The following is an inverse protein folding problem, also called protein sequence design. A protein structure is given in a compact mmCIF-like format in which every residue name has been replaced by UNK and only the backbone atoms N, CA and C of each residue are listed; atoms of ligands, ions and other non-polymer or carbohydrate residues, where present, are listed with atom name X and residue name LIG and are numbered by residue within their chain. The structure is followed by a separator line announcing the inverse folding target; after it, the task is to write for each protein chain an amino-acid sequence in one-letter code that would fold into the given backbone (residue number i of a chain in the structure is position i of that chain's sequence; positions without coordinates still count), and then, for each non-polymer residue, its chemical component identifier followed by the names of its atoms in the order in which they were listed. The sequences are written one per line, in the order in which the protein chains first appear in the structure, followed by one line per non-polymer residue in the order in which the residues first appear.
data_IF_534665270408
#
_entry.id   IF_534665270408
#
_cell.length_a   1.000
_cell.length_b   1.000
_cell.length_c   1.000
_cell.angle_alpha   90.00
_cell.angle_beta   90.00
_cell.angle_gamma   90.00
#
_symmetry.space_group_name_H-M   'P 1'
#
loop_
_entity.id
_entity.type
_entity.pdbx_description
1 polymer ?
#
# COMPACT_ATOMS: atom_id res chain seq x y z
N UNK A 1 46.16 19.90 5.32
CA UNK A 1 45.04 19.29 5.64
C UNK A 1 44.35 19.71 4.20
N UNK A 2 44.30 18.54 3.41
CA UNK A 2 43.76 18.45 2.48
C UNK A 2 42.15 18.36 2.61
N UNK A 3 40.89 18.96 2.61
CA UNK A 3 39.53 19.05 2.31
C UNK A 3 39.17 17.61 1.45
N UNK A 4 38.92 16.27 2.07
CA UNK A 4 37.82 14.95 2.08
C UNK A 4 36.98 15.44 2.03
N UNK A 5 36.16 16.36 1.71
CA UNK A 5 34.93 17.12 1.77
C UNK A 5 33.86 16.61 0.79
N UNK A 6 34.05 16.20 -0.62
CA UNK A 6 33.64 16.13 -1.71
C UNK A 6 33.12 14.93 -2.39
N UNK A 7 33.16 13.95 -1.65
CA UNK A 7 33.48 12.39 -2.31
C UNK A 7 31.93 11.59 -2.28
N UNK A 8 31.35 12.13 -1.36
CA UNK A 8 29.90 11.03 -1.20
C UNK A 8 28.90 11.65 -1.69
N UNK A 9 28.40 11.06 -1.97
CA UNK A 9 26.61 11.55 -2.85
C UNK A 9 25.75 10.81 -2.17
N UNK A 10 24.46 11.23 -2.04
CA UNK A 10 23.23 11.13 -1.84
C UNK A 10 22.08 10.86 -2.56
N UNK A 11 21.33 9.82 -2.39
CA UNK A 11 19.57 10.25 -3.17
C UNK A 11 18.82 9.37 -2.45
N UNK A 12 17.32 9.98 -2.12
CA UNK A 12 16.32 9.34 -1.30
C UNK A 12 15.19 9.23 -1.67
N UNK A 13 14.45 8.78 -1.74
CA UNK A 13 12.70 8.39 -2.33
C UNK A 13 12.20 8.44 -1.01
N UNK A 14 11.10 9.78 -0.51
CA UNK A 14 9.98 9.28 -0.16
C UNK A 14 8.74 9.37 -0.33
N UNK A 15 8.27 7.65 -0.14
CA UNK A 15 6.79 7.42 -0.62
C UNK A 15 5.90 7.56 0.85
N UNK A 16 5.05 8.64 -0.20
CA UNK A 16 3.76 9.39 0.42
C UNK A 16 3.11 7.98 1.09
N UNK A 17 2.20 8.00 2.72
CA UNK A 17 1.59 7.01 2.69
C UNK A 17 0.19 6.90 1.69
N UNK A 18 -0.34 7.74 0.89
CA UNK A 18 -0.93 7.46 0.21
C UNK A 18 -0.58 6.42 -1.34
N UNK A 19 0.43 6.85 -1.88
CA UNK A 19 1.54 5.94 -2.56
C UNK A 19 1.21 4.46 -1.99
N UNK A 20 1.85 4.51 -0.66
CA UNK A 20 1.65 2.60 -0.47
C UNK A 20 0.24 2.45 -0.11
N UNK A 21 -0.68 2.98 0.64
CA UNK A 21 -2.19 2.70 0.30
C UNK A 21 -2.63 2.14 -0.91
N UNK A 22 -2.19 3.38 -1.99
CA UNK A 22 -2.90 3.23 -3.55
C UNK A 22 -2.39 2.33 -4.19
N UNK A 23 -1.24 1.54 -3.97
CA UNK A 23 -0.65 0.82 -4.26
C UNK A 23 -0.72 -0.90 -3.67
N UNK A 24 -1.14 -0.48 -2.79
CA UNK A 24 -1.65 -2.20 -2.13
C UNK A 24 -2.41 -2.59 -2.34
N UNK A 25 -3.52 -1.65 -1.94
CA UNK A 25 -4.95 -1.49 -2.32
C UNK A 25 -5.79 -1.96 -3.57
N UNK A 26 -4.45 -1.77 -4.57
CA UNK A 26 -5.13 -1.55 -5.70
C UNK A 26 -5.93 -3.06 -6.24
N UNK A 27 -6.21 -3.17 -7.84
CA UNK A 27 -7.14 -4.58 -8.29
C UNK A 27 -6.07 -5.40 -8.50
N UNK A 28 -4.52 -5.25 -8.42
CA UNK A 28 -3.66 -6.20 -9.07
C UNK A 28 -2.95 -6.17 -7.96
N UNK A 29 -2.71 -7.03 -7.05
CA UNK A 29 -1.62 -7.21 -5.59
C UNK A 29 -0.38 -7.13 -5.57
N UNK A 30 -0.42 -5.59 -4.95
CA UNK A 30 1.24 -5.03 -4.97
C UNK A 30 1.69 -5.06 -4.21
N UNK A 31 2.07 -6.14 -3.37
CA UNK A 31 2.51 -6.19 -1.68
C UNK A 31 3.82 -5.05 -1.07
N UNK A 32 4.11 -4.72 0.08
CA UNK A 32 4.72 -3.92 1.12
C UNK A 32 6.34 -4.12 0.52
N UNK A 33 6.59 -5.85 0.20
CA UNK A 33 8.47 -5.85 -0.49
C UNK A 33 8.46 -5.66 -1.57
N UNK A 34 7.38 -6.25 -2.64
CA UNK A 34 7.97 -5.47 -4.00
C UNK A 34 7.65 -4.23 -4.29
N UNK A 35 6.96 -3.38 -3.44
CA UNK A 35 7.20 -2.06 -3.40
C UNK A 35 8.17 -1.36 -3.06
N UNK A 36 8.67 -1.56 -2.15
CA UNK A 36 10.21 -1.55 -1.31
C UNK A 36 11.16 -2.41 -2.51
N UNK A 37 11.09 -2.90 -2.89
CA UNK A 37 12.30 -4.02 -3.75
C UNK A 37 12.26 -3.05 -5.25
N UNK A 38 11.23 -2.25 -5.72
CA UNK A 38 11.58 -1.46 -6.95
C UNK A 38 11.41 -0.45 -7.33
N UNK A 39 11.06 0.06 -5.82
CA UNK A 39 11.93 1.78 -5.13
C UNK A 39 13.51 1.92 -5.04
N UNK A 40 13.59 0.34 -4.18
CA UNK A 40 15.76 0.34 -4.05
C UNK A 40 16.12 0.25 -5.30
N UNK A 41 15.33 -0.44 -6.43
CA UNK A 41 16.46 -0.40 -7.78
C UNK A 41 15.84 0.80 -8.23
N UNK A 42 14.65 1.73 -8.34
CA UNK A 42 14.61 2.83 -8.84
C UNK A 42 16.05 3.66 -8.32
N UNK A 43 16.27 3.59 -7.30
CA UNK A 43 17.20 4.47 -6.42
C UNK A 43 18.71 4.17 -7.03
N UNK A 44 19.08 2.71 -7.53
CA UNK A 44 19.90 2.12 -7.75
C UNK A 44 20.04 2.87 -9.57
N UNK A 45 18.98 2.53 -10.43
CA UNK A 45 18.76 2.88 -11.59
C UNK A 45 19.21 4.55 -11.72
N UNK A 46 18.65 5.20 -10.77
CA UNK A 46 18.87 6.33 -10.46
C UNK A 46 20.43 7.08 -11.02
N UNK A 47 21.10 6.25 -9.45
CA UNK A 47 22.40 6.55 -9.45
C UNK A 47 23.67 6.47 -10.76
N UNK A 48 22.58 4.88 -11.68
CA UNK A 48 23.36 4.95 -13.32
C UNK A 48 22.79 5.94 -14.05
N UNK A 49 21.65 6.85 -14.20
CA UNK A 49 21.49 7.32 -14.84
C UNK A 49 22.09 9.23 -15.25
N UNK A 50 22.51 9.24 -13.58
CA UNK A 50 23.44 10.30 -13.01
C UNK A 50 24.89 10.37 -13.54
N UNK A 51 25.35 9.40 -14.26
CA UNK A 51 26.47 8.85 -14.50
C UNK A 51 27.20 8.32 -13.79
N UNK A 52 27.08 7.98 -12.15
CA UNK A 52 27.75 7.45 -11.25
C UNK A 52 28.21 6.07 -11.89
N UNK A 53 29.12 5.65 -11.79
CA UNK A 53 30.40 4.61 -11.85
C UNK A 53 30.13 3.49 -10.73
N UNK A 54 28.84 2.86 -10.88
CA UNK A 54 28.79 1.94 -9.66
C UNK A 54 29.10 0.62 -10.31
N UNK A 55 29.77 -0.22 -9.17
CA UNK A 55 30.60 -1.29 -9.50
C UNK A 55 29.71 -2.41 -8.41
N UNK A 56 30.04 -1.97 -7.16
CA UNK A 56 29.46 -2.72 -6.13
C UNK A 56 27.86 -2.40 -5.56
N UNK A 57 26.87 -3.08 -4.93
CA UNK A 57 25.91 -2.74 -4.29
C UNK A 57 25.28 -3.16 -3.04
N UNK A 58 25.87 -2.51 -1.75
CA UNK A 58 25.33 -3.01 -0.67
C UNK A 58 23.71 -3.02 -0.45
N UNK A 59 22.76 -4.22 -0.06
CA UNK A 59 21.13 -3.77 0.25
C UNK A 59 21.08 -4.74 1.62
N UNK A 60 20.59 -3.16 2.76
CA UNK A 60 20.37 -4.22 4.09
C UNK A 60 18.62 -4.89 3.50
N UNK A 61 18.71 -6.00 4.27
CA UNK A 61 17.08 -6.77 4.04
C UNK A 61 16.71 -7.16 5.29
N UNK A 62 15.08 -7.33 5.27
CA UNK A 62 14.42 -7.75 6.30
C UNK A 62 13.66 -9.35 5.70
N UNK A 63 14.22 -10.19 6.17
CA UNK A 63 13.81 -11.24 5.50
C UNK A 63 14.76 -12.48 4.82
N UNK A 64 14.66 -12.72 4.06
CA UNK A 64 15.44 -13.62 3.10
C UNK A 64 16.57 -13.53 1.93
N UNK A 65 17.85 -12.75 2.34
CA UNK A 65 18.36 -12.31 1.18
C UNK A 65 18.94 -12.94 -0.37
N UNK A 66 18.77 -14.08 -0.33
CA UNK A 66 18.97 -14.99 -1.69
C UNK A 66 18.07 -14.66 -2.40
N UNK A 67 16.52 -14.93 -1.79
CA UNK A 67 15.63 -14.41 -3.06
C UNK A 67 15.71 -12.57 -3.73
N UNK A 68 15.94 -11.91 -2.55
CA UNK A 68 16.44 -10.31 -3.23
C UNK A 68 17.27 -9.94 -3.68
N UNK A 69 18.65 -10.87 -3.24
CA UNK A 69 19.83 -10.68 -4.17
C UNK A 69 19.78 -11.31 -5.71
N UNK A 70 19.19 -12.30 -5.99
CA UNK A 70 18.95 -12.92 -6.94
C UNK A 70 18.17 -11.39 -8.41
N UNK A 71 16.82 -11.31 -7.64
CA UNK A 71 16.16 -10.50 -8.23
C UNK A 71 16.99 -9.04 -8.56
N UNK A 72 17.64 -8.46 -7.50
CA UNK A 72 18.46 -7.58 -7.81
C UNK A 72 19.57 -7.83 -9.01
N UNK A 73 20.29 -8.78 -8.89
CA UNK A 73 21.21 -9.04 -9.64
C UNK A 73 20.80 -9.50 -11.25
N UNK A 74 19.71 -10.32 -11.26
CA UNK A 74 19.35 -10.07 -12.52
C UNK A 74 18.62 -8.70 -13.54
N UNK A 75 18.37 -7.70 -12.32
CA UNK A 75 18.19 -6.04 -13.13
C UNK A 75 19.20 -5.48 -13.03
N UNK A 76 20.44 -5.81 -12.85
CA UNK A 76 21.74 -4.98 -12.94
C UNK A 76 22.93 -6.12 -12.69
N UNK A 77 23.15 -6.69 -14.03
CA UNK A 77 24.08 -7.95 -14.45
C UNK A 77 25.22 -7.82 -14.55
N UNK A 78 25.71 -6.26 -15.01
CA UNK A 78 26.68 -5.62 -14.93
C UNK A 78 27.89 -4.92 -13.35
N UNK A 79 27.08 -5.39 -12.32
CA UNK A 79 27.57 -5.04 -10.97
C UNK A 79 27.93 -6.44 -9.81
N UNK A 80 28.10 -5.97 -9.19
CA UNK A 80 27.92 -7.11 -7.96
C UNK A 80 27.46 -6.41 -7.10
N UNK A 81 25.72 -7.49 -6.85
CA UNK A 81 24.80 -6.95 -5.62
C UNK A 81 25.51 -8.25 -4.52
N UNK A 82 25.33 -7.36 -3.22
CA UNK A 82 25.42 -8.26 -2.21
C UNK A 82 24.41 -8.10 -0.98
N UNK A 83 23.32 -8.87 -0.99
CA UNK A 83 22.03 -8.45 -0.03
C UNK A 83 22.34 -9.27 1.56
N UNK A 84 22.55 -8.05 2.74
CA UNK A 84 22.59 -9.22 3.59
C UNK A 84 21.65 -8.42 5.05
N UNK A 85 20.89 -9.48 5.91
CA UNK A 85 20.25 -8.55 6.86
C UNK A 85 21.54 -8.45 7.59
N UNK A 86 21.05 -7.06 8.82
CA UNK A 86 22.16 -6.41 9.45
C UNK A 86 23.21 -5.55 8.77
N UNK A 87 22.92 -5.55 7.35
CA UNK A 87 24.24 -4.64 7.08
C UNK A 87 24.40 -3.59 6.79
N UNK A 88 23.82 -2.31 7.58
CA UNK A 88 24.12 -1.03 8.24
C UNK A 88 25.45 -1.58 9.52
N UNK A 89 24.78 -2.61 9.75
CA UNK A 89 26.38 -3.15 11.12
C UNK A 89 27.62 -3.76 10.61
N UNK A 90 27.53 -3.87 8.98
CA UNK A 90 28.60 -4.38 8.44
C UNK A 90 29.28 -3.66 6.95
N UNK A 91 28.48 -2.58 6.75
CA UNK A 91 28.76 -1.50 5.69
C UNK A 91 29.01 0.02 5.62
N UNK A 92 29.88 0.69 5.93
CA UNK A 92 29.43 1.70 5.94
C UNK A 92 28.37 2.41 5.42
N UNK A 93 28.54 2.26 3.91
CA UNK A 93 27.84 2.81 2.94
C UNK A 93 26.37 2.73 3.10
N UNK A 94 25.98 1.58 4.00
CA UNK A 94 24.70 0.88 4.34
C UNK A 94 24.49 1.82 5.28
N UNK A 95 25.05 1.96 6.28
CA UNK A 95 25.28 2.63 7.87
C UNK A 95 24.89 3.90 7.70
N UNK A 96 25.40 4.37 6.37
CA UNK A 96 25.15 6.01 5.89
C UNK A 96 23.79 6.61 5.40
N UNK A 97 23.76 5.14 4.49
CA UNK A 97 21.94 5.15 3.93
C UNK A 97 21.04 5.36 5.31
N UNK A 98 21.44 4.59 5.64
CA UNK A 98 20.00 4.33 6.91
C UNK A 98 19.90 5.52 8.01
N UNK A 99 20.96 6.26 8.60
CA UNK A 99 21.19 7.63 8.90
C UNK A 99 20.61 8.85 7.99
N UNK A 100 20.42 8.69 6.30
CA UNK A 100 20.16 9.45 5.21
C UNK A 100 18.15 9.27 5.89
N UNK A 101 18.18 8.06 6.03
CA UNK A 101 16.57 7.34 5.34
C UNK A 101 16.00 7.60 6.52
N UNK A 102 16.47 7.69 7.62
CA UNK A 102 15.80 7.75 9.31
C UNK A 102 15.92 9.73 9.39
N UNK A 103 16.46 10.24 9.10
CA UNK A 103 16.69 11.96 9.53
C UNK A 103 15.57 12.13 8.41
N UNK A 104 15.81 11.91 7.17
CA UNK A 104 14.32 12.38 5.99
C UNK A 104 13.29 11.95 6.52
N UNK A 105 13.07 10.77 7.20
CA UNK A 105 11.64 10.10 7.21
C UNK A 105 11.23 11.24 8.47
N UNK A 106 11.99 11.60 9.89
CA UNK A 106 11.25 11.95 10.87
C UNK A 106 11.27 13.59 10.36
N UNK A 107 12.12 14.42 10.04
CA UNK A 107 12.03 15.64 8.69
C UNK A 107 10.67 15.61 8.15
N UNK A 108 10.04 14.20 7.31
CA UNK A 108 8.95 15.11 6.58
C UNK A 108 7.92 14.34 7.48
N UNK A 109 7.78 13.19 8.09
CA UNK A 109 6.85 13.19 9.36
C UNK A 109 6.17 14.46 10.48
N UNK A 110 7.49 15.15 10.85
CA UNK A 110 7.59 16.51 11.05
C UNK A 110 7.46 17.36 10.66
N UNK A 111 7.20 17.73 8.99
CA UNK A 111 6.92 19.04 8.45
C UNK A 111 5.83 18.41 7.63
N UNK A 112 4.78 17.34 7.60
CA UNK A 112 3.78 16.47 7.20
C UNK A 112 2.70 17.74 6.66
N UNK A 113 2.08 17.75 5.61
CA UNK A 113 1.07 18.71 5.13
C UNK A 113 0.18 18.07 5.04
N UNK A 114 -0.82 18.21 5.98
CA UNK A 114 -2.15 17.30 5.68
C UNK A 114 -2.88 18.34 4.30
N UNK A 115 -3.28 17.57 3.33
CA UNK A 115 -4.04 17.94 2.56
C UNK A 115 -5.10 18.17 2.33
N UNK A 116 -5.79 17.49 3.67
CA UNK A 116 -7.14 17.78 4.33
C UNK A 116 -7.85 18.95 5.15
N UNK A 117 -8.53 19.82 4.91
CA UNK A 117 -8.89 20.57 5.97
C UNK A 117 -9.07 20.19 7.23
N UNK A 118 -8.52 19.56 8.33
CA UNK A 118 -8.79 19.02 9.21
C UNK A 118 -9.00 20.41 9.79
N UNK A 119 -10.16 20.13 11.24
CA UNK A 119 -10.22 21.13 12.24
C UNK A 119 -9.62 20.26 13.52
N UNK A 120 -8.83 21.29 14.06
CA UNK A 120 -7.87 20.69 15.18
C UNK A 120 -7.00 19.59 15.06
N UNK A 121 -5.90 20.42 13.87
CA UNK A 121 -4.52 19.92 13.80
C UNK A 121 -4.22 18.83 14.72
N UNK A 122 -4.07 17.81 15.54
CA UNK A 122 -4.03 17.53 16.37
C UNK A 122 -2.27 16.51 15.92
N UNK A 123 -1.15 17.55 16.04
CA UNK A 123 0.32 16.95 15.15
C UNK A 123 1.13 16.15 16.13
N UNK A 124 0.06 15.30 17.65
CA UNK A 124 0.50 14.77 18.85
C UNK A 124 0.20 13.26 18.27
N UNK A 125 0.41 12.86 16.92
CA UNK A 125 0.15 11.36 16.75
C UNK A 125 0.91 10.68 17.39
N UNK A 126 1.50 10.57 18.13
CA UNK A 126 2.84 9.49 18.88
C UNK A 126 3.85 9.03 18.28
N UNK A 127 4.27 7.59 18.07
CA UNK A 127 5.41 7.31 17.52
C UNK A 127 4.83 6.90 15.86
N UNK A 128 3.73 6.67 15.25
CA UNK A 128 3.10 6.47 14.00
C UNK A 128 3.52 4.65 14.30
N UNK A 129 3.96 3.94 14.88
CA UNK A 129 3.83 2.94 14.71
C UNK A 129 1.76 2.36 15.55
N UNK A 130 2.16 1.01 15.03
CA UNK A 130 0.41 0.50 15.09
C UNK A 130 0.20 -0.29 16.29
N UNK A 131 1.47 -0.29 17.41
CA UNK A 131 1.09 -0.33 18.85
C UNK A 131 1.11 0.41 19.62
N UNK A 132 1.34 1.62 19.65
CA UNK A 132 1.67 2.48 20.14
C UNK A 132 -0.11 3.08 20.22
N UNK A 133 -0.24 2.85 21.97
CA UNK A 133 -1.45 3.78 22.05
C UNK A 133 -1.67 4.79 21.57
N UNK A 134 -1.04 5.60 21.50
CA UNK A 134 -1.02 6.79 21.35
C UNK A 134 -1.51 7.00 19.98
N UNK A 135 -1.22 6.26 19.20
CA UNK A 135 -1.28 6.39 17.32
C UNK A 135 -2.35 5.91 17.42
N UNK A 136 -3.21 4.69 18.19
CA UNK A 136 -4.12 3.84 18.10
C UNK A 136 -5.42 5.12 18.57
N UNK A 137 -4.95 5.94 19.46
CA UNK A 137 -6.18 7.26 19.99
C UNK A 137 -5.83 7.87 18.75
N UNK A 138 -4.86 8.65 18.33
CA UNK A 138 -5.00 9.54 17.44
C UNK A 138 -6.08 8.82 16.21
N UNK A 139 -5.69 7.32 15.66
CA UNK A 139 -6.62 6.82 14.58
C UNK A 139 -8.02 7.49 14.69
N UNK A 140 -7.99 6.47 15.83
CA UNK A 140 -9.81 6.52 16.34
C UNK A 140 -10.64 8.11 16.09
N UNK A 141 -9.45 8.92 16.90
CA UNK A 141 -10.07 10.43 16.84
C UNK A 141 -10.42 11.04 15.56
N UNK A 142 -9.66 10.76 14.39
CA UNK A 142 -9.47 11.12 13.23
C UNK A 142 -10.46 10.10 11.78
N UNK A 143 -11.20 9.20 12.18
CA UNK A 143 -12.44 8.85 11.74
C UNK A 143 -13.24 9.98 11.39
N UNK A 144 -13.57 10.04 9.98
CA UNK A 144 -14.69 10.21 9.44
C UNK A 144 -15.28 9.20 8.90
N UNK A 145 -16.70 9.36 9.09
CA UNK A 145 -17.62 8.13 8.50
C UNK A 145 -17.43 7.56 6.96
N UNK A 146 -17.42 9.18 6.54
CA UNK A 146 -17.46 8.52 4.87
C UNK A 146 -15.95 7.95 4.57
N UNK A 147 -15.05 9.09 4.97
CA UNK A 147 -13.84 9.13 4.10
C UNK A 147 -13.27 8.46 5.12
N UNK A 148 -13.38 8.05 6.04
CA UNK A 148 -12.47 7.15 6.90
C UNK A 148 -11.30 8.15 7.53
N UNK A 149 -10.34 7.92 7.06
CA UNK A 149 -8.74 8.73 7.66
C UNK A 149 -8.28 9.46 6.67
N UNK A 150 -7.88 10.69 6.92
CA UNK A 150 -6.79 11.44 5.70
C UNK A 150 -5.96 10.83 5.98
N UNK A 151 -5.69 10.98 4.84
CA UNK A 151 -4.03 10.91 3.45
C UNK A 151 -2.72 10.38 4.19
N UNK A 152 -2.66 11.04 5.47
CA UNK A 152 -1.45 10.64 6.20
C UNK A 152 -1.56 9.13 6.39
N UNK A 153 -3.04 8.62 6.67
CA UNK A 153 -2.71 7.09 7.59
C UNK A 153 -3.13 6.10 6.00
N UNK A 154 -1.82 5.20 6.52
CA UNK A 154 -1.92 3.97 5.64
C UNK A 154 -2.89 3.05 5.69
N UNK A 155 -3.90 3.20 4.60
CA UNK A 155 -5.11 2.52 4.20
C UNK A 155 -4.78 1.08 4.31
N UNK A 156 -3.75 1.06 4.00
CA UNK A 156 -3.43 -0.98 3.36
C UNK A 156 -3.14 -1.67 4.83
N UNK A 157 -3.04 -0.89 5.85
CA UNK A 157 -2.64 -1.47 7.33
C UNK A 157 -4.07 -2.39 8.33
N UNK A 158 -3.44 -3.39 8.66
CA UNK A 158 -4.70 -4.29 9.09
C UNK A 158 -5.37 -3.14 10.25
N UNK A 159 -4.51 -2.25 11.11
CA UNK A 159 -4.97 -1.42 12.57
C UNK A 159 -5.90 -1.17 11.54
N UNK A 160 -5.63 0.12 10.47
CA UNK A 160 -6.23 0.88 9.97
C UNK A 160 -7.94 0.18 9.71
N UNK A 161 -7.62 -0.74 8.35
CA UNK A 161 -8.97 -1.42 8.09
C UNK A 161 -9.65 -2.28 9.56
N UNK A 162 -9.06 -2.58 10.16
CA UNK A 162 -9.95 -2.97 11.32
C UNK A 162 -10.42 -1.84 12.25
N UNK A 163 -10.07 -0.43 11.80
CA UNK A 163 -10.80 0.41 12.83
C UNK A 163 -12.09 0.80 11.84
N UNK A 164 -11.48 1.31 10.34
CA UNK A 164 -12.80 1.62 9.05
C UNK A 164 -13.54 0.51 8.95
N UNK A 165 -13.76 -0.74 9.51
CA UNK A 165 -15.02 -1.75 9.54
C UNK A 165 -15.92 -1.80 10.85
N UNK A 166 -15.10 -0.63 11.61
CA UNK A 166 -16.08 -0.51 13.35
C UNK A 166 -16.63 0.62 13.52
N UNK A 167 -15.79 1.56 12.65
CA UNK A 167 -16.25 3.06 13.07
C UNK A 167 -16.61 3.63 12.03
N UNK A 168 -16.67 3.38 10.82
CA UNK A 168 -16.75 4.30 8.92
C UNK A 168 -18.13 3.20 8.82
N UNK A 169 -18.71 4.03 7.42
CA UNK A 169 -19.32 3.37 7.15
C UNK A 169 -18.78 2.11 6.07
N UNK A 170 -20.56 1.52 5.77
CA UNK A 170 -19.43 0.12 5.05
C UNK A 170 -19.69 0.72 3.47
N UNK A 171 -18.69 0.03 2.48
CA UNK A 171 -18.02 0.58 1.53
C UNK A 171 -17.56 -0.67 0.80
N UNK A 172 -18.76 -1.45 -0.49
CA UNK A 172 -18.76 -2.44 -1.71
C UNK A 172 -17.54 -1.81 -2.85
N UNK A 173 -16.92 -2.42 -3.00
CA UNK A 173 -16.12 -2.35 -4.10
C UNK A 173 -16.44 -3.24 -4.73
N UNK A 174 -16.08 -3.10 -6.49
CA UNK A 174 -16.06 -3.96 -7.85
C UNK A 174 -15.54 -5.42 -7.30
N UNK A 175 -14.52 -5.48 -6.85
CA UNK A 175 -13.62 -6.32 -6.15
C UNK A 175 -13.59 -6.69 -5.03
N UNK A 176 -14.75 -5.92 -4.50
CA UNK A 176 -15.01 -7.01 -3.35
C UNK A 176 -15.87 -8.33 -3.41
N UNK A 177 -15.19 -9.64 -2.67
CA UNK A 177 -15.88 -10.58 -2.62
C UNK A 177 -17.43 -10.33 -2.48
N UNK A 178 -18.26 -10.69 -3.49
CA UNK A 178 -19.63 -11.29 -2.78
C UNK A 178 -19.49 -11.74 -1.66
N UNK A 179 -20.44 -11.75 -0.76
CA UNK A 179 -20.35 -12.74 0.17
C UNK A 179 -21.66 -13.58 -0.40
N UNK A 180 -21.43 -14.85 -0.75
CA UNK A 180 -22.59 -15.27 -1.59
C UNK A 180 -23.22 -15.80 -0.36
N UNK A 181 -24.84 -15.38 -0.40
CA UNK A 181 -25.85 -15.88 0.68
C UNK A 181 -25.70 -17.03 0.39
N UNK A 182 -25.55 -18.08 -0.47
CA UNK A 182 -26.05 -19.02 -0.74
C UNK A 182 -24.66 -20.02 -1.03
N UNK A 183 -24.25 -20.78 -0.11
CA UNK A 183 -23.68 -22.17 -0.21
C UNK A 183 -24.43 -23.12 -0.99
N UNK A 184 -23.71 -23.46 -2.17
CA UNK A 184 -24.43 -24.62 -3.11
C UNK A 184 -25.45 -25.04 -3.06
N UNK A 185 -26.57 -24.83 -3.60
CA UNK A 185 -27.95 -24.67 -3.59
C UNK A 185 -28.08 -26.15 -3.68
N UNK A 186 -29.10 -26.60 -2.33
CA UNK A 186 -29.26 -28.63 -2.23
C UNK A 186 -30.36 -28.69 -3.52
N UNK A 187 -29.35 -29.86 -4.65
CA UNK A 187 -30.13 -30.31 -5.49
C UNK A 187 -31.48 -30.27 -5.54
N UNK A 188 -32.16 -30.54 -4.41
CA UNK A 188 -33.39 -30.67 -4.04
C UNK A 188 -34.58 -29.58 -4.37
N UNK A 189 -34.40 -28.59 -4.88
CA UNK A 189 -34.86 -27.55 -5.23
C UNK A 189 -35.28 -27.88 -6.91
N UNK A 190 -34.54 -28.42 -7.36
CA UNK A 190 -34.53 -28.81 -9.17
C UNK A 190 -35.78 -29.93 -8.89
N UNK A 191 -36.06 -30.47 -7.97
CA UNK A 191 -37.14 -31.22 -7.71
C UNK A 191 -38.59 -30.90 -7.55
N UNK A 192 -39.14 -29.74 -6.78
CA UNK A 192 -40.31 -28.86 -6.25
C UNK A 192 -40.90 -28.06 -6.98
N UNK A 193 -40.98 -28.27 -8.41
CA UNK A 193 -41.98 -27.08 -9.32
C UNK A 193 -42.36 -27.68 -10.62
N UNK A 194 -43.23 -28.33 -10.69
CA UNK A 194 -43.87 -28.38 -12.13
C UNK A 194 -45.71 -27.55 -11.50
N UNK A 195 -46.35 -26.71 -11.46
CA UNK A 195 -47.75 -25.86 -11.24
C UNK A 195 -47.62 -25.22 -12.51
N UNK A 196 -48.58 -24.85 -13.06
CA UNK A 196 -48.92 -24.06 -14.20
C UNK A 196 -48.57 -22.69 -13.83
N UNK A 197 -47.54 -22.05 -14.49
CA UNK A 197 -46.66 -20.64 -14.31
C UNK A 197 -47.71 -19.59 -14.38
N UNK A 198 -49.00 -18.69 -13.89
CA UNK A 198 -49.19 -17.65 -14.25
C UNK A 198 -47.89 -16.98 -14.56
N UNK A 199 -47.83 -16.02 -15.55
CA UNK A 199 -47.57 -15.02 -16.42
C UNK A 199 -45.61 -14.73 -15.61
N UNK A 200 -44.59 -15.53 -15.91
CA UNK A 200 -43.61 -15.06 -15.76
C UNK A 200 -42.85 -13.82 -15.97
N UNK A 201 -42.69 -12.49 -15.51
CA UNK A 201 -42.09 -11.59 -16.24
C UNK A 201 -41.01 -11.03 -17.22
N UNK A 202 -41.20 -10.85 -18.21
CA UNK A 202 -40.80 -11.31 -19.38
C UNK A 202 -39.10 -10.63 -19.22
N UNK A 203 -38.26 -11.29 -19.40
CA UNK A 203 -37.07 -10.66 -19.47
C UNK A 203 -36.59 -9.79 -20.10
N UNK A 204 -35.69 -8.08 -19.72
CA UNK A 204 -36.19 -7.10 -20.32
C UNK A 204 -35.45 -7.76 -21.37
N UNK A 205 -35.27 -6.37 -22.48
CA UNK A 205 -35.01 -6.81 -23.91
C UNK A 205 -33.29 -6.45 -23.22
N UNK A 206 -32.48 -7.29 -24.22
CA UNK A 206 -30.81 -7.39 -24.45
C UNK A 206 -30.38 -5.88 -24.19
N UNK A 207 -31.12 -4.85 -24.84
CA UNK A 207 -30.79 -3.73 -24.89
C UNK A 207 -30.58 -3.02 -23.71
N UNK A 208 -31.51 -2.97 -22.56
CA UNK A 208 -31.42 -2.98 -21.24
C UNK A 208 -30.26 -3.66 -20.78
N UNK A 209 -30.72 -4.40 -20.35
CA UNK A 209 -29.43 -5.50 -19.61
C UNK A 209 -28.44 -4.92 -19.76
N UNK A 210 -27.92 -4.71 -20.86
CA UNK A 210 -26.14 -4.32 -21.47
C UNK A 210 -26.27 -2.86 -20.78
N UNK A 211 -27.05 -2.42 -20.36
CA UNK A 211 -26.96 -1.00 -20.07
C UNK A 211 -27.39 -0.84 -18.91
N UNK A 212 -27.87 -1.75 -17.77
CA UNK A 212 -28.23 -1.99 -16.16
C UNK A 212 -29.39 -0.62 -16.52
N UNK A 213 -30.08 -0.74 -17.55
CA UNK A 213 -31.68 -0.31 -17.42
C UNK A 213 -32.84 -0.64 -17.00
N UNK A 214 -33.43 -0.36 -15.99
CA UNK A 214 -34.90 -0.76 -15.41
C UNK A 214 -35.82 0.03 -15.63
N UNK A 215 -36.65 -0.52 -15.53
CA UNK A 215 -38.04 0.53 -15.10
C UNK A 215 -38.42 0.91 -13.76
N UNK A 216 -38.77 2.27 -13.21
CA UNK A 216 -38.52 3.09 -11.91
C UNK A 216 -40.11 2.32 -11.15
N UNK A 217 -40.13 1.20 -10.23
CA UNK A 217 -41.26 0.97 -9.85
C UNK A 217 -41.52 1.95 -8.28
N UNK A 218 -40.50 2.84 -7.87
CA UNK A 218 -40.68 3.82 -7.06
C UNK A 218 -39.76 5.24 -7.31
N UNK A 219 -40.25 6.18 -7.04
CA UNK A 219 -39.46 7.13 -6.93
C UNK A 219 -38.43 7.62 -5.59
#
# INVERSE_FOLDING_TARGET
MEEEGDSVGWALDILSPNLISTSMLGRVKYNLNSLSHDTAAGLIRHALDQGVKVTQVFVDTVGMPETYQARLQQRFPGMEVTVRAKADSLFPVVSAASIFAKVARDQAVKNWQFVESLQDLDSDYGSGYPNDPKTKAWLRKHVDPVFGFPQFVRFSWSTAQAILEKEAEDVTWEDSAEEDPEGPGRITSYFLSQGPQAGRPQAPHRYFQERGLEAASSL
#
